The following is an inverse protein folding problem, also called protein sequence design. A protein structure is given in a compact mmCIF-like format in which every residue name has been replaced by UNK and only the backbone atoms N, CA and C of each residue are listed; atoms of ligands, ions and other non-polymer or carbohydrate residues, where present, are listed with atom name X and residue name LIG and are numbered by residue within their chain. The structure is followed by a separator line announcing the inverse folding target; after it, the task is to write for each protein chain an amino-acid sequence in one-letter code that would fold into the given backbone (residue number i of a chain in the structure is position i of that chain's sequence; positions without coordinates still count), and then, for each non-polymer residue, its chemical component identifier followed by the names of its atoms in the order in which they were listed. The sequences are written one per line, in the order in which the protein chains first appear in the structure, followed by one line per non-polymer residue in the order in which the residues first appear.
data_IF_089756990605
#
_entry.id   IF_089756990605
#
_cell.length_a   1.000
_cell.length_b   1.000
_cell.length_c   1.000
_cell.angle_alpha   90.00
_cell.angle_beta   90.00
_cell.angle_gamma   90.00
#
_symmetry.space_group_name_H-M   'P 1'
#
loop_
_entity.id
_entity.type
_entity.pdbx_description
1 polymer ?
#
# COMPACT_ATOMS: atom_id res chain seq x y z
N UNK A 1 30.06 -11.51 56.62
CA UNK A 1 29.66 -11.79 54.89
C UNK A 1 28.48 -11.11 55.03
N UNK A 2 28.70 -10.69 53.28
CA UNK A 2 27.67 -9.89 52.60
C UNK A 2 26.78 -10.80 51.95
N UNK A 3 25.71 -10.39 51.56
CA UNK A 3 24.58 -11.67 50.99
C UNK A 3 24.00 -10.40 50.18
N UNK A 4 23.56 -11.59 48.46
CA UNK A 4 23.55 -11.40 47.21
C UNK A 4 22.06 -11.02 47.35
N UNK A 5 20.94 -9.84 46.91
CA UNK A 5 19.65 -9.89 46.68
C UNK A 5 19.71 -9.70 45.00
N UNK A 6 18.81 -11.02 44.21
CA UNK A 6 18.72 -10.74 42.89
C UNK A 6 17.55 -10.19 43.07
N UNK A 7 17.39 -9.53 41.69
CA UNK A 7 16.45 -9.55 40.89
C UNK A 7 16.02 -9.65 40.08
N UNK A 8 15.46 -10.71 39.70
CA UNK A 8 14.84 -11.21 38.17
C UNK A 8 14.19 -9.89 37.55
N UNK A 9 14.69 -9.10 36.39
CA UNK A 9 13.77 -8.73 35.30
C UNK A 9 13.59 -10.09 34.02
N UNK A 10 12.49 -9.81 33.96
CA UNK A 10 12.01 -10.92 32.91
C UNK A 10 11.77 -9.93 31.41
N UNK A 11 12.33 -9.75 30.73
CA UNK A 11 12.68 -8.91 29.19
C UNK A 11 11.46 -9.87 28.25
N UNK A 12 10.28 -9.77 28.18
CA UNK A 12 9.43 -10.68 27.20
C UNK A 12 9.60 -9.91 25.88
N UNK A 13 10.41 -10.40 25.04
CA UNK A 13 9.72 -9.52 23.75
C UNK A 13 8.81 -10.53 23.34
N UNK A 14 8.22 -10.02 23.13
CA UNK A 14 6.46 -10.53 21.82
C UNK A 14 7.25 -9.98 20.81
N UNK A 15 7.60 -11.33 19.58
CA UNK A 15 7.63 -10.58 18.73
C UNK A 15 6.44 -10.22 17.67
N UNK A 16 5.85 -9.82 17.79
CA UNK A 16 5.04 -9.28 16.81
C UNK A 16 4.86 -9.79 15.51
N UNK A 17 4.37 -11.05 15.20
CA UNK A 17 3.62 -11.51 14.05
C UNK A 17 2.99 -10.39 13.50
N UNK A 18 3.29 -9.16 12.27
CA UNK A 18 2.55 -8.78 12.02
C UNK A 18 1.14 -9.69 10.70
N UNK A 19 0.02 -9.75 10.67
CA UNK A 19 -0.44 -10.46 10.33
C UNK A 19 -0.84 -9.50 8.76
N UNK A 20 -0.48 -9.88 7.71
CA UNK A 20 -1.20 -9.29 6.95
C UNK A 20 -2.47 -9.31 6.46
N UNK A 21 -2.82 -7.68 6.05
CA UNK A 21 -4.49 -7.36 5.85
C UNK A 21 -4.81 -7.80 4.66
N UNK A 22 -4.10 -7.19 4.14
CA UNK A 22 -4.26 -7.07 2.28
C UNK A 22 -4.57 -8.73 1.96
N UNK A 23 -5.67 -8.82 1.04
CA UNK A 23 -5.90 -9.70 -0.10
C UNK A 23 -5.20 -9.83 -0.74
N UNK A 24 -4.74 -10.68 -1.46
CA UNK A 24 -4.37 -10.56 -2.67
C UNK A 24 -3.63 -9.48 -3.13
N UNK A 25 -2.52 -9.51 -2.07
CA UNK A 25 -1.80 -7.86 -2.38
C UNK A 25 -0.01 -8.64 -2.97
N UNK A 26 0.11 -9.66 -3.72
CA UNK A 26 1.00 -10.04 -4.77
C UNK A 26 0.50 -9.97 -6.18
N UNK A 27 -1.10 -9.58 -6.62
CA UNK A 27 -1.80 -9.74 -7.54
C UNK A 27 -1.81 -10.88 -8.41
N UNK A 28 -1.87 -12.17 -7.45
CA UNK A 28 -2.30 -13.20 -8.01
C UNK A 28 -3.28 -14.14 -8.75
N UNK A 29 -4.50 -13.40 -8.25
CA UNK A 29 -5.50 -13.52 -8.43
C UNK A 29 -6.63 -12.72 -9.67
N UNK A 30 -7.04 -13.33 -10.31
CA UNK A 30 -8.20 -12.14 -11.44
C UNK A 30 -9.22 -12.87 -12.34
N UNK A 31 -9.85 -13.03 -11.05
CA UNK A 31 -11.26 -13.81 -11.36
C UNK A 31 -12.10 -13.16 -12.42
N UNK A 32 -12.12 -11.73 -12.57
CA UNK A 32 -12.89 -10.75 -13.38
C UNK A 32 -11.96 -10.66 -14.64
N UNK A 33 -10.71 -11.42 -15.16
CA UNK A 33 -10.23 -11.48 -16.28
C UNK A 33 -8.51 -10.37 -16.19
N UNK A 34 -7.85 -10.65 -17.23
CA UNK A 34 -6.78 -10.11 -17.25
C UNK A 34 -6.41 -8.27 -17.29
N UNK A 35 -7.95 -8.05 -18.54
CA UNK A 35 -8.44 -6.43 -18.04
C UNK A 35 -9.07 -5.83 -17.45
N UNK A 36 -9.10 -6.12 -16.11
CA UNK A 36 -10.06 -5.51 -14.67
C UNK A 36 -8.84 -5.83 -13.72
N UNK A 37 -9.03 -4.93 -12.69
CA UNK A 37 -8.42 -4.97 -11.68
C UNK A 37 -8.08 -6.47 -10.82
N UNK A 38 -6.98 -6.85 -9.80
CA UNK A 38 -7.01 -8.15 -9.36
C UNK A 38 -8.33 -8.40 -8.15
N UNK A 39 -7.88 -9.69 -8.45
CA UNK A 39 -9.00 -9.78 -7.03
C UNK A 39 -8.99 -9.05 -5.85
N UNK A 40 -10.01 -8.07 -5.29
CA UNK A 40 -10.03 -7.70 -4.24
C UNK A 40 -9.41 -5.91 -4.23
N UNK A 41 -8.64 -5.40 -5.37
CA UNK A 41 -8.38 -4.02 -5.22
C UNK A 41 -9.56 -3.37 -6.52
N UNK A 42 -9.78 -2.25 -6.26
CA UNK A 42 -10.38 -1.48 -6.73
C UNK A 42 -9.15 -0.02 -7.28
N UNK A 43 -9.68 -0.14 -8.63
CA UNK A 43 -9.07 0.87 -9.40
C UNK A 43 -10.09 2.05 -9.93
N UNK A 44 -9.45 3.18 -9.41
CA UNK A 44 -10.53 4.60 -9.71
C UNK A 44 -10.30 5.47 -10.26
N UNK A 45 -10.86 6.57 -10.29
CA UNK A 45 -10.24 7.63 -11.12
C UNK A 45 -9.62 7.72 -11.85
N UNK A 46 -9.75 6.99 -12.85
CA UNK A 46 -8.95 6.94 -14.23
C UNK A 46 -7.45 5.83 -14.26
N UNK A 47 -7.31 5.23 -12.84
CA UNK A 47 -6.00 4.29 -12.63
C UNK A 47 -6.31 3.03 -13.30
N UNK A 48 -6.49 2.90 -14.64
CA UNK A 48 -6.98 1.63 -15.43
C UNK A 48 -5.93 0.47 -14.76
N UNK A 49 -6.09 -0.73 -14.27
CA UNK A 49 -5.52 -1.38 -13.72
C UNK A 49 -5.43 -2.39 -14.73
N UNK A 50 -4.38 -3.49 -14.70
CA UNK A 50 -4.56 -5.00 -15.94
C UNK A 50 -3.48 -6.12 -15.34
N UNK A 51 -3.68 -7.12 -15.72
CA UNK A 51 -2.88 -8.33 -15.60
C UNK A 51 -1.64 -7.82 -16.66
N UNK A 52 -0.20 -7.94 -15.71
CA UNK A 52 1.04 -8.44 -16.83
C UNK A 52 1.87 -9.26 -15.87
N UNK A 53 1.82 -10.04 -17.01
CA UNK A 53 2.81 -11.31 -17.22
C UNK A 53 4.02 -11.14 -17.81
N UNK A 54 4.44 -10.32 -17.76
CA UNK A 54 5.86 -10.65 -18.25
C UNK A 54 6.80 -10.09 -16.92
N UNK A 55 7.96 -11.37 -17.29
CA UNK A 55 8.79 -11.81 -15.95
C UNK A 55 9.55 -10.60 -15.95
N UNK A 56 9.97 -9.59 -16.68
CA UNK A 56 10.94 -8.58 -16.76
C UNK A 56 9.86 -7.71 -15.35
N UNK A 57 8.95 -7.48 -15.53
CA UNK A 57 8.33 -6.37 -14.46
C UNK A 57 7.27 -7.65 -13.57
N UNK A 58 7.73 -8.45 -13.31
CA UNK A 58 6.88 -9.20 -12.42
C UNK A 58 8.25 -9.24 -10.96
N UNK A 59 7.76 -8.32 -9.95
CA UNK A 59 8.24 -8.69 -8.59
C UNK A 59 8.38 -10.06 -8.01
N UNK A 60 7.27 -10.45 -7.61
CA UNK A 60 7.31 -12.62 -7.15
C UNK A 60 6.02 -12.91 -7.84
N UNK A 61 6.41 -14.18 -7.81
CA UNK A 61 5.06 -14.99 -8.11
C UNK A 61 4.49 -14.92 -9.56
N UNK A 62 4.10 -14.95 -10.27
CA UNK A 62 3.54 -15.42 -11.78
C UNK A 62 2.93 -13.77 -12.19
N UNK A 63 2.45 -13.15 -11.65
CA UNK A 63 1.63 -11.67 -12.18
C UNK A 63 2.48 -10.42 -11.36
N UNK A 64 1.86 -9.30 -11.84
CA UNK A 64 1.60 -8.35 -10.89
C UNK A 64 0.73 -7.13 -11.75
N UNK A 65 0.70 -5.88 -11.27
CA UNK A 65 -0.90 -4.85 -11.58
C UNK A 65 0.27 -4.24 -12.37
N UNK A 66 -0.28 -3.79 -13.89
CA UNK A 66 0.08 -2.77 -14.62
C UNK A 66 -1.09 -1.54 -14.66
N UNK A 67 -0.49 -0.31 -14.30
CA UNK A 67 -1.38 0.73 -14.08
C UNK A 67 -1.42 1.68 -15.01
N UNK A 68 -2.34 2.45 -15.43
CA UNK A 68 -2.03 3.36 -16.75
C UNK A 68 -2.53 4.51 -15.81
N UNK A 69 -2.08 5.41 -16.48
CA UNK A 69 -2.04 6.98 -16.06
C UNK A 69 -2.92 7.66 -16.92
N UNK A 70 -4.42 7.91 -16.93
CA UNK A 70 -5.33 8.35 -18.15
C UNK A 70 -5.94 9.95 -17.65
N UNK A 71 -4.83 10.39 -16.26
CA UNK A 71 -5.94 11.56 -15.84
C UNK A 71 -4.39 12.32 -15.50
N UNK A 72 -4.28 13.47 -15.18
CA UNK A 72 -3.63 14.76 -14.50
C UNK A 72 -4.18 14.90 -13.10
N UNK A 73 -5.43 14.63 -13.13
CA UNK A 73 -6.02 14.26 -11.77
C UNK A 73 -5.14 13.09 -10.84
N UNK A 74 -5.60 13.49 -9.43
CA UNK A 74 -5.37 12.14 -8.49
C UNK A 74 -5.99 11.48 -9.17
N UNK A 75 -5.20 9.95 -9.32
CA UNK A 75 -5.82 8.36 -9.57
C UNK A 75 -5.44 7.86 -8.43
N UNK A 76 -5.83 6.80 -8.42
CA UNK A 76 -5.84 6.04 -6.70
C UNK A 76 -6.40 4.20 -7.56
N UNK A 77 -5.64 3.37 -6.95
CA UNK A 77 -5.96 2.05 -7.04
C UNK A 77 -5.37 1.86 -5.50
N UNK A 78 -6.32 0.61 -5.17
CA UNK A 78 -6.44 0.42 -3.37
C UNK A 78 -7.41 -0.57 -3.23
N UNK A 79 -7.29 -0.68 -1.71
CA UNK A 79 -7.76 -2.25 -1.00
C UNK A 79 -8.36 -1.52 0.51
N UNK A 80 -9.34 -1.94 1.14
CA UNK A 80 -10.07 -1.29 2.16
C UNK A 80 -9.56 -2.52 3.01
N UNK A 81 -9.02 -2.30 4.10
CA UNK A 81 -8.90 -3.21 5.45
C UNK A 81 -9.53 -3.03 6.61
N UNK A 82 -9.70 -3.72 7.74
CA UNK A 82 -10.23 -3.36 9.10
C UNK A 82 -9.18 -3.47 10.00
N UNK A 83 -9.60 -1.95 10.41
CA UNK A 83 -8.04 -2.02 11.23
C UNK A 83 -8.61 -1.07 12.88
N UNK A 84 -7.53 -1.31 13.78
CA UNK A 84 -8.23 -1.33 15.63
C UNK A 84 -7.44 -0.03 15.78
N UNK A 85 -8.12 0.97 16.20
CA UNK A 85 -7.93 2.76 17.03
C UNK A 85 -6.69 2.29 17.73
N UNK A 86 -5.63 3.43 17.34
CA UNK A 86 -4.39 2.94 18.31
C UNK A 86 -3.33 1.90 17.98
N UNK A 87 -3.63 1.11 16.89
CA UNK A 87 -2.83 0.20 16.44
C UNK A 87 -1.64 0.52 15.59
N UNK A 88 -0.57 0.48 15.46
CA UNK A 88 0.95 0.39 14.62
C UNK A 88 0.19 -0.34 12.87
N UNK A 89 0.28 0.36 12.04
CA UNK A 89 0.36 -0.16 10.55
C UNK A 89 1.55 0.38 10.05
N UNK A 90 1.71 -0.77 9.08
CA UNK A 90 2.95 -0.24 8.01
C UNK A 90 2.37 -0.71 6.61
N UNK A 91 1.87 0.76 6.10
CA UNK A 91 1.65 0.36 4.12
C UNK A 91 2.89 0.56 3.42
N UNK A 92 3.24 -0.85 2.45
CA UNK A 92 3.65 -1.35 1.76
C UNK A 92 3.79 -1.35 -0.01
N UNK A 93 4.70 -1.13 -0.44
CA UNK A 93 4.21 -0.99 -2.21
C UNK A 93 5.62 -1.50 -2.76
N UNK A 94 5.59 -2.97 -3.45
CA UNK A 94 6.63 -2.53 -4.51
C UNK A 94 6.12 -1.92 -5.73
N UNK A 95 7.04 -1.22 -6.31
CA UNK A 95 6.42 -0.36 -8.00
C UNK A 95 7.61 -0.38 -8.45
N UNK A 96 7.52 -0.51 -10.05
CA UNK A 96 8.71 -0.16 -10.67
C UNK A 96 7.83 1.15 -11.93
N UNK A 97 8.48 2.12 -11.37
CA UNK A 97 8.53 3.33 -11.87
C UNK A 97 9.59 3.87 -12.75
N UNK A 98 9.13 3.62 -14.03
CA UNK A 98 10.32 4.23 -14.89
C UNK A 98 10.14 5.30 -16.30
N UNK A 99 9.43 5.84 -15.94
CA UNK A 99 8.51 6.98 -16.51
C UNK A 99 8.69 8.38 -16.05
N UNK A 100 9.40 8.99 -16.49
CA UNK A 100 9.79 10.71 -15.63
C UNK A 100 8.89 11.45 -15.37
N UNK A 101 7.87 11.41 -16.41
CA UNK A 101 6.26 12.12 -16.30
C UNK A 101 5.39 11.28 -15.11
N UNK A 102 5.30 9.71 -14.88
CA UNK A 102 4.75 9.62 -13.97
C UNK A 102 5.48 9.30 -12.49
N UNK A 103 4.88 9.61 -11.29
CA UNK A 103 4.95 9.04 -9.82
C UNK A 103 3.84 8.46 -9.01
N UNK A 104 3.93 7.80 -8.13
CA UNK A 104 3.63 7.31 -7.46
C UNK A 104 3.61 7.39 -5.78
N UNK A 105 2.82 7.58 -5.28
CA UNK A 105 2.95 6.96 -3.40
C UNK A 105 2.29 6.65 -2.89
N UNK A 106 2.18 6.54 -1.45
CA UNK A 106 1.26 5.29 -0.79
C UNK A 106 0.21 6.38 -0.01
N UNK A 107 -0.98 6.87 -0.08
CA UNK A 107 -1.92 7.07 0.53
C UNK A 107 -3.19 6.43 1.55
N UNK A 108 -3.32 6.62 3.08
CA UNK A 108 -3.68 5.95 3.56
C UNK A 108 -5.54 7.09 3.89
N UNK A 109 -6.38 6.43 3.66
CA UNK A 109 -8.02 7.08 4.19
C UNK A 109 -8.58 6.64 5.11
N UNK A 110 -8.69 6.97 6.87
CA UNK A 110 -9.32 6.45 7.60
C UNK A 110 -10.59 6.25 7.64
N UNK A 111 -11.50 5.59 7.98
CA UNK A 111 -12.97 5.72 8.06
C UNK A 111 -13.31 4.92 9.51
N UNK A 112 -14.61 5.61 10.17
CA UNK A 112 -15.36 5.23 11.25
C UNK A 112 -16.01 4.01 10.91
N UNK A 113 -16.73 3.17 11.91
CA UNK A 113 -17.53 1.87 11.64
C UNK A 113 -18.79 2.34 11.00
N UNK A 114 -19.14 3.91 10.60
CA UNK A 114 -20.37 4.19 9.70
C UNK A 114 -19.89 5.07 8.37
N UNK A 115 -18.63 4.25 8.00
CA UNK A 115 -18.32 4.54 6.84
C UNK A 115 -17.32 5.97 6.74
N UNK A 116 -17.56 6.67 7.57
CA UNK A 116 -17.60 8.47 7.44
C UNK A 116 -16.03 8.48 7.56
N UNK A 117 -15.30 9.13 6.57
CA UNK A 117 -14.15 9.28 6.48
C UNK A 117 -13.75 10.64 8.09
N UNK A 118 -12.74 10.11 8.68
CA UNK A 118 -12.67 11.14 9.82
C UNK A 118 -10.85 11.14 9.59
N UNK A 119 -10.07 10.90 8.69
CA UNK A 119 -9.07 11.52 8.48
C UNK A 119 -7.84 10.81 7.27
N UNK A 120 -7.08 10.98 6.72
CA UNK A 120 -6.42 10.66 5.70
C UNK A 120 -4.86 11.50 5.84
N UNK A 121 -4.07 10.62 5.10
CA UNK A 121 -2.23 11.09 5.43
C UNK A 121 -1.60 9.88 4.39
N UNK A 122 -0.31 10.47 4.00
CA UNK A 122 0.53 9.84 3.63
C UNK A 122 2.09 10.42 3.47
N UNK A 123 3.15 9.91 3.47
CA UNK A 123 4.38 10.33 2.70
C UNK A 123 4.20 11.52 1.71
N UNK A 124 5.12 12.28 2.42
CA UNK A 124 5.39 13.54 0.99
C UNK A 124 6.48 13.26 0.17
N UNK A 125 6.90 11.85 0.22
CA UNK A 125 8.00 11.56 -1.27
C UNK A 125 7.07 10.85 -1.75
N UNK A 126 7.49 10.61 -3.22
CA UNK A 126 7.01 9.88 -4.25
C UNK A 126 8.04 8.59 -4.71
N UNK A 127 7.14 7.49 -5.64
CA UNK A 127 8.35 7.20 -6.23
C UNK A 127 9.18 7.66 -7.31
N UNK A 128 10.40 7.50 -7.42
CA UNK A 128 11.67 7.81 -8.44
C UNK A 128 11.47 7.09 -9.64
N UNK A 129 11.83 8.19 -10.64
CA UNK A 129 12.14 7.20 -12.28
C UNK A 129 13.70 6.70 -12.36
N UNK A 130 13.03 5.33 -11.68
CA UNK A 130 14.12 4.23 -11.99
C UNK A 130 13.28 2.87 -12.42
N UNK A 131 14.46 2.19 -13.13
CA UNK A 131 14.35 1.27 -14.36
C UNK A 131 14.68 -0.03 -13.22
N UNK A 132 13.63 -0.62 -12.14
CA UNK A 132 13.42 -1.54 -11.39
C UNK A 132 12.97 -1.50 -10.52
N UNK A 133 12.44 -2.58 -9.63
CA UNK A 133 11.73 -2.86 -8.45
C UNK A 133 12.46 -1.52 -7.09
N UNK A 134 11.45 -0.89 -6.76
CA UNK A 134 11.42 0.09 -5.69
C UNK A 134 10.59 -0.13 -4.61
N UNK A 135 10.97 -0.15 -3.30
CA UNK A 135 9.87 -0.62 -2.45
C UNK A 135 10.08 0.74 -1.38
N UNK A 136 8.36 1.27 -2.13
CA UNK A 136 7.87 2.48 -1.08
C UNK A 136 7.10 1.75 0.30
N UNK A 137 7.44 2.73 1.51
CA UNK A 137 6.51 2.23 2.84
C UNK A 137 6.20 3.46 3.51
N UNK A 138 4.87 2.99 4.68
CA UNK A 138 4.23 4.52 5.37
C UNK A 138 4.16 3.84 6.74
N UNK A 139 4.51 3.94 7.68
CA UNK A 139 4.18 3.19 9.07
C UNK A 139 3.25 4.87 9.77
N UNK A 140 2.17 4.48 10.41
CA UNK A 140 1.18 4.87 11.09
C UNK A 140 0.90 4.28 11.92
N UNK A 141 0.53 5.45 13.09
CA UNK A 141 -0.72 4.90 13.89
C UNK A 141 -2.47 5.07 13.36
N UNK A 142 -3.33 3.67 13.95
CA UNK A 142 -4.40 4.39 13.25
C UNK A 142 -5.50 5.16 14.23
N UNK A 143 -5.95 6.49 13.67
CA UNK A 143 -6.71 7.79 14.23
C UNK A 143 -7.33 7.13 15.22
N UNK A 144 -7.77 7.70 16.41
CA UNK A 144 -8.87 7.36 17.45
C UNK A 144 -10.33 7.33 16.94
N UNK A 145 -11.00 6.06 16.43
CA UNK A 145 -12.09 6.05 16.06
C UNK A 145 -12.18 5.10 14.69
N UNK A 146 -11.24 5.12 14.73
CA UNK A 146 -10.65 4.37 12.50
C UNK A 146 -11.10 3.13 12.94
N UNK A 147 -12.06 2.11 12.11
CA UNK A 147 -12.58 0.99 12.13
C UNK A 147 -11.81 0.89 10.88
N UNK A 148 -12.20 1.48 10.16
CA UNK A 148 -11.51 0.96 8.06
C UNK A 148 -9.94 1.58 8.10
N UNK A 149 -9.25 0.91 7.14
CA UNK A 149 -8.74 1.75 6.42
C UNK A 149 -8.22 1.42 4.48
N UNK A 150 -8.38 2.40 4.16
CA UNK A 150 -8.61 2.12 2.61
C UNK A 150 -7.15 2.89 2.21
N UNK A 151 -6.29 1.59 1.89
CA UNK A 151 -5.08 1.48 1.73
C UNK A 151 -4.81 1.94 -0.24
N UNK A 152 -4.27 3.02 -0.28
CA UNK A 152 -4.02 3.72 -1.65
C UNK A 152 -2.85 4.12 -2.41
N UNK A 153 -2.06 2.87 -3.57
CA UNK A 153 -1.30 3.51 -4.35
C UNK A 153 -1.79 4.72 -5.38
N UNK A 154 -1.64 5.88 -5.12
CA UNK A 154 -2.13 6.79 -6.03
C UNK A 154 -1.03 7.35 -6.89
N UNK A 155 -1.58 7.42 -8.45
CA UNK A 155 -0.74 8.05 -9.09
C UNK A 155 -0.85 9.13 -9.35
N UNK A 156 0.00 10.04 -10.20
CA UNK A 156 0.24 11.70 -10.50
C UNK A 156 1.14 11.78 -11.68
N UNK A 157 0.43 12.54 -12.66
CA UNK A 157 1.61 12.87 -13.91
C UNK A 157 1.61 13.98 -14.07
N UNK A 158 2.97 14.48 -14.40
CA UNK A 158 3.56 15.74 -13.86
C UNK A 158 3.63 16.57 -15.06
N UNK A 159 2.84 16.86 -16.01
CA UNK A 159 1.95 17.42 -16.97
C UNK A 159 3.05 17.95 -18.21
N UNK A 160 4.28 17.16 -17.92
CA UNK A 160 5.30 16.90 -19.27
C UNK A 160 5.08 15.66 -20.21
N UNK A 161 3.90 15.09 -20.46
CA UNK A 161 3.97 13.82 -21.04
C UNK A 161 3.09 14.13 -22.15
N UNK A 162 3.81 13.92 -23.22
CA UNK A 162 3.16 13.82 -24.99
C UNK A 162 2.47 12.58 -25.59
N UNK A 163 1.97 11.95 -24.79
CA UNK A 163 1.10 10.74 -24.97
C UNK A 163 2.14 9.43 -25.74
#
# INVERSE_FOLDING_TARGET
MRFLKLLAIFFFVSILSADELLLNGGFEQWSSGSDSPPDYWVDALSFDATQNSDPQYVHSGNYSVRLYLNSTSTQSFYQEVQVTPGETYTATFWVYDNDPAGKARIWLRWYDSSDSLIYYEGPSTYTSDYDGWQKIEYTTQAPAGAAYCELQLRGYDDTDWDG
#
